data_IF_816984259391
#
_entry.id   IF_816984259391
#
_cell.length_a   1.000
_cell.length_b   1.000
_cell.length_c   1.000
_cell.angle_alpha   90.00
_cell.angle_beta   90.00
_cell.angle_gamma   90.00
#
_symmetry.space_group_name_H-M   'P 1'
#
loop_
_entity.id
_entity.type
_entity.pdbx_description
1 polymer ?
#
# COMPACT_ATOMS: atom_id res chain seq x y z
N UNK A 1 -17.27 24.14 31.96
CA UNK A 1 -15.73 24.40 31.16
C UNK A 1 -16.22 23.70 29.48
N UNK A 2 -15.59 25.09 28.94
CA UNK A 2 -15.44 24.16 27.26
C UNK A 2 -14.15 23.54 26.86
N UNK A 3 -13.81 22.20 26.55
CA UNK A 3 -12.86 21.45 26.10
C UNK A 3 -12.56 22.67 25.25
N UNK A 4 -10.90 22.94 25.82
CA UNK A 4 -10.43 23.46 24.07
C UNK A 4 -10.47 22.26 22.94
N UNK A 5 -10.32 23.00 21.84
CA UNK A 5 -10.05 22.43 20.97
C UNK A 5 -8.73 21.85 20.39
N UNK A 6 -8.78 20.39 20.30
CA UNK A 6 -7.46 19.97 20.35
C UNK A 6 -6.70 20.11 19.00
N UNK A 7 -5.51 20.62 19.90
CA UNK A 7 -4.50 20.85 18.89
C UNK A 7 -4.20 20.11 17.62
N UNK A 8 -3.61 20.93 16.38
CA UNK A 8 -3.03 20.22 15.27
C UNK A 8 -2.14 18.82 16.05
N UNK A 9 -1.02 19.40 16.73
CA UNK A 9 -0.39 18.04 17.49
C UNK A 9 -1.67 16.94 17.87
N UNK A 10 -2.09 17.54 18.55
CA UNK A 10 -3.34 16.12 18.97
C UNK A 10 -3.90 15.44 18.32
N UNK A 11 -4.46 16.26 17.01
CA UNK A 11 -5.23 15.61 15.65
C UNK A 11 -4.14 14.55 15.54
N UNK A 12 -2.67 15.02 14.95
CA UNK A 12 -1.93 14.10 14.32
C UNK A 12 -1.50 13.20 15.28
N UNK A 13 -1.28 13.29 16.64
CA UNK A 13 -0.89 12.06 17.03
C UNK A 13 -2.19 11.09 17.62
N UNK A 14 -2.96 11.76 17.42
CA UNK A 14 -4.31 10.98 17.62
C UNK A 14 -4.77 9.84 16.11
N UNK A 15 -4.22 10.27 14.86
CA UNK A 15 -4.15 9.57 13.75
C UNK A 15 -2.54 8.51 13.61
N UNK A 16 -1.72 8.75 14.02
CA UNK A 16 -0.20 8.22 14.21
C UNK A 16 -0.68 6.91 15.20
N UNK A 17 -1.18 7.43 16.45
CA UNK A 17 -1.56 6.10 17.12
C UNK A 17 -2.40 4.79 16.80
N UNK A 18 -3.29 5.36 15.56
CA UNK A 18 -4.23 3.86 15.19
C UNK A 18 -3.36 3.18 13.56
N UNK A 19 -2.72 4.16 13.33
CA UNK A 19 -1.35 3.33 12.01
C UNK A 19 -0.70 4.52 11.76
N UNK A 20 0.35 3.95 10.92
CA UNK A 20 1.26 5.10 10.59
C UNK A 20 0.47 5.35 9.40
N UNK A 21 0.76 6.99 9.27
CA UNK A 21 0.75 7.70 8.17
C UNK A 21 1.70 8.85 7.54
N UNK A 22 1.73 8.83 6.46
CA UNK A 22 2.44 9.51 5.23
C UNK A 22 2.60 11.13 6.16
N UNK A 23 3.18 11.72 5.73
CA UNK A 23 3.49 13.61 5.87
C UNK A 23 2.23 13.67 5.10
N UNK A 24 2.09 13.77 3.76
CA UNK A 24 1.18 14.10 3.24
C UNK A 24 -0.52 13.80 3.35
N UNK A 25 -0.16 12.22 3.73
CA UNK A 25 -2.10 11.77 3.99
C UNK A 25 -2.17 12.53 5.52
N UNK A 26 -0.96 13.15 6.72
CA UNK A 26 -1.42 14.07 7.29
C UNK A 26 -1.87 15.55 7.28
N UNK A 27 -0.72 16.02 6.24
CA UNK A 27 -1.04 17.33 5.58
C UNK A 27 -2.82 17.49 5.03
N UNK A 28 -2.86 16.36 4.17
CA UNK A 28 -4.49 16.78 3.51
C UNK A 28 -5.75 16.29 4.49
N UNK A 29 -5.56 15.39 5.55
CA UNK A 29 -6.39 15.73 6.70
C UNK A 29 -6.77 16.80 7.70
N UNK A 30 -5.41 17.36 7.84
CA UNK A 30 -5.51 18.11 9.02
C UNK A 30 -5.14 19.72 8.47
N UNK A 31 -5.41 19.90 7.45
CA UNK A 31 -5.44 20.74 6.11
C UNK A 31 -6.63 22.02 6.71
N UNK A 32 -7.44 21.64 6.83
CA UNK A 32 -8.81 22.45 7.41
C UNK A 32 -8.47 22.77 8.88
N UNK A 33 -8.06 22.12 9.57
CA UNK A 33 -7.63 23.11 11.24
C UNK A 33 -6.35 23.89 11.11
N UNK A 34 -5.94 24.34 10.57
CA UNK A 34 -4.91 25.00 9.98
C UNK A 34 -5.43 26.59 10.29
N UNK A 35 -5.20 27.59 11.17
CA UNK A 35 -5.66 28.56 11.59
C UNK A 35 -4.35 29.72 10.87
N UNK A 36 -3.52 29.32 10.72
CA UNK A 36 -1.91 30.07 10.69
C UNK A 36 -1.44 29.58 9.62
N UNK A 37 -1.20 30.06 8.64
CA UNK A 37 -0.38 29.45 7.46
C UNK A 37 0.77 28.60 7.74
N UNK A 38 1.42 27.40 7.37
CA UNK A 38 2.72 27.06 8.17
C UNK A 38 2.40 26.48 9.47
N UNK A 39 1.48 26.71 10.30
CA UNK A 39 1.18 25.89 11.42
C UNK A 39 1.66 24.65 11.62
N UNK A 40 1.05 24.11 10.05
CA UNK A 40 0.64 22.74 10.26
C UNK A 40 2.23 21.67 9.55
N UNK A 41 2.77 22.93 8.77
CA UNK A 41 4.08 22.14 8.29
C UNK A 41 4.61 22.00 9.35
N UNK A 42 5.05 23.03 10.22
CA UNK A 42 5.77 23.35 11.42
C UNK A 42 5.72 22.43 12.43
N UNK A 43 4.58 21.96 12.52
CA UNK A 43 3.84 20.82 13.18
C UNK A 43 4.58 19.38 13.07
N UNK A 44 3.96 19.32 11.85
CA UNK A 44 4.37 18.02 11.19
C UNK A 44 6.39 17.65 10.75
N UNK A 45 6.81 18.75 10.68
CA UNK A 45 8.57 18.86 11.01
C UNK A 45 8.97 18.29 12.33
N UNK A 46 8.01 19.03 13.19
CA UNK A 46 8.52 18.48 14.67
C UNK A 46 8.36 16.95 14.89
N UNK A 47 7.43 16.84 14.16
CA UNK A 47 6.68 14.90 14.37
C UNK A 47 8.04 14.35 13.46
N UNK A 48 8.15 14.69 12.49
CA UNK A 48 8.68 13.70 11.43
C UNK A 48 10.86 13.78 12.20
N UNK A 49 11.08 15.31 13.06
CA UNK A 49 12.02 15.43 13.60
C UNK A 49 12.59 14.03 14.87
N UNK A 50 10.95 14.12 15.60
CA UNK A 50 10.94 13.26 16.57
C UNK A 50 10.14 11.63 16.29
N UNK A 51 10.78 10.92 14.66
CA UNK A 51 10.58 10.07 14.35
C UNK A 51 9.06 9.33 14.47
N UNK A 52 8.07 10.23 14.60
CA UNK A 52 6.63 9.84 14.69
C UNK A 52 6.42 9.85 13.47
N UNK A 53 6.67 10.33 12.53
CA UNK A 53 6.04 10.30 11.23
C UNK A 53 7.83 9.97 10.42
N UNK A 54 7.45 8.53 9.61
CA UNK A 54 8.50 7.33 9.22
C UNK A 54 7.84 7.29 8.24
N UNK A 55 8.63 7.49 6.70
CA UNK A 55 8.07 7.10 5.43
C UNK A 55 8.34 5.83 4.90
N UNK A 56 9.31 5.27 5.76
CA UNK A 56 10.05 3.71 5.93
C UNK A 56 9.12 3.08 6.24
N UNK A 57 8.94 3.23 7.52
CA UNK A 57 7.41 2.46 8.45
C UNK A 57 5.94 2.74 7.94
N UNK A 58 6.04 3.59 7.10
CA UNK A 58 4.44 3.22 6.07
C UNK A 58 5.04 2.57 5.40
N UNK A 59 5.85 2.58 4.02
CA UNK A 59 6.14 1.13 3.76
C UNK A 59 5.92 0.02 3.54
N UNK A 60 6.88 -0.43 4.70
CA UNK A 60 6.63 -1.44 5.36
C UNK A 60 5.36 -1.71 5.74
N UNK A 61 4.68 -1.30 6.59
CA UNK A 61 3.35 -1.08 7.21
C UNK A 61 2.45 -1.90 5.93
N UNK A 62 2.63 -1.06 4.66
CA UNK A 62 1.66 -1.54 3.56
C UNK A 62 2.37 -2.55 3.04
N UNK A 63 3.39 -3.03 2.83
CA UNK A 63 3.75 -4.05 2.29
C UNK A 63 3.46 -5.13 3.33
N UNK A 64 3.51 -5.45 4.48
CA UNK A 64 3.49 -6.43 5.34
C UNK A 64 2.07 -6.76 5.30
N UNK A 65 1.24 -5.59 5.51
CA UNK A 65 -0.32 -5.53 5.48
C UNK A 65 -0.86 -6.17 3.87
N UNK A 66 -0.52 -6.11 3.02
CA UNK A 66 -0.77 -6.40 1.42
C UNK A 66 0.00 -7.33 0.54
N UNK A 67 0.81 -7.49 0.74
CA UNK A 67 1.34 -8.07 -0.31
C UNK A 67 1.35 -9.64 -0.28
N UNK A 68 0.87 -10.08 0.75
CA UNK A 68 0.21 -11.61 0.81
C UNK A 68 -1.43 -11.64 -0.36
N UNK A 69 -2.19 -10.76 -0.43
CA UNK A 69 -3.30 -10.53 -1.00
C UNK A 69 -2.97 -9.66 -2.19
N UNK A 70 -2.26 -9.11 -2.47
CA UNK A 70 -2.40 -7.92 -3.82
C UNK A 70 -1.28 -8.01 -4.36
N UNK A 71 -1.18 -7.92 -5.79
CA UNK A 71 0.10 -7.99 -6.61
C UNK A 71 0.74 -6.18 -6.74
N UNK A 72 1.78 -6.62 -7.57
CA UNK A 72 2.57 -5.29 -7.25
C UNK A 72 2.14 -4.04 -7.55
N UNK A 73 0.84 -3.78 -8.41
CA UNK A 73 0.25 -3.08 -9.05
C UNK A 73 -0.64 -2.07 -8.35
N UNK A 74 -1.70 -2.95 -7.77
CA UNK A 74 -2.17 -2.30 -7.02
C UNK A 74 -1.30 -1.91 -5.34
N UNK A 75 -0.22 -2.69 -5.00
CA UNK A 75 0.57 -1.87 -3.97
C UNK A 75 0.99 -0.80 -4.46
N UNK A 76 1.92 -0.57 -5.47
CA UNK A 76 2.00 0.72 -6.06
C UNK A 76 1.55 2.03 -5.52
N UNK A 77 -0.03 1.94 -6.12
CA UNK A 77 -0.76 2.54 -6.42
C UNK A 77 -1.60 2.94 -4.71
N UNK A 78 -1.49 2.13 -3.75
CA UNK A 78 -1.52 2.33 -2.58
C UNK A 78 -0.62 3.34 -1.84
N UNK A 79 0.94 3.16 -2.45
CA UNK A 79 1.74 3.35 -1.58
C UNK A 79 2.07 4.86 -2.45
N UNK A 80 1.42 5.06 -3.88
CA UNK A 80 1.28 6.55 -4.67
C UNK A 80 0.38 7.46 -4.32
N UNK A 81 -0.78 6.60 -3.59
CA UNK A 81 -2.26 7.90 -3.05
C UNK A 81 -1.82 7.74 -1.49
N UNK A 82 -0.63 7.57 -1.03
CA UNK A 82 -0.21 8.13 0.44
C UNK A 82 0.59 9.27 0.30
N UNK A 83 1.03 9.71 -0.76
CA UNK A 83 2.30 10.42 -1.58
C UNK A 83 3.62 10.35 -0.72
N UNK A 84 3.90 9.01 -1.11
CA UNK A 84 5.75 8.65 -0.66
C UNK A 84 6.08 9.34 -1.71
N UNK A 85 7.47 9.70 -1.86
CA UNK A 85 8.55 9.36 -2.72
C UNK A 85 8.70 8.55 -3.75
N UNK A 86 8.76 9.07 -4.92
CA UNK A 86 8.97 8.58 -5.79
C UNK A 86 9.50 7.35 -5.72
N UNK A 87 10.79 7.69 -5.26
CA UNK A 87 12.17 6.96 -5.21
C UNK A 87 11.53 5.76 -3.80
N UNK A 88 11.29 5.82 -3.10
CA UNK A 88 10.51 5.30 -1.82
C UNK A 88 9.64 3.75 -2.54
N UNK A 89 8.57 4.51 -3.43
CA UNK A 89 7.73 3.57 -3.88
C UNK A 89 8.66 2.39 -5.03
N UNK A 90 9.46 3.41 -5.94
CA UNK A 90 10.31 2.11 -7.05
C UNK A 90 10.84 1.52 -6.39
N UNK A 91 11.93 1.25 -5.24
CA UNK A 91 12.50 0.57 -4.62
C UNK A 91 11.55 -0.77 -4.08
N UNK A 92 10.42 -0.11 -3.31
CA UNK A 92 9.31 -0.71 -2.90
C UNK A 92 8.45 -2.04 -3.88
N UNK A 93 8.26 -1.43 -4.95
CA UNK A 93 8.27 -2.03 -5.98
C UNK A 93 9.12 -3.17 -6.77
N UNK A 94 10.16 -2.94 -7.10
CA UNK A 94 11.65 -3.15 -7.03
C UNK A 94 11.77 -4.89 -6.03
N UNK A 95 11.58 -4.53 -4.94
CA UNK A 95 11.17 -5.61 -3.51
C UNK A 95 10.09 -6.70 -4.28
N UNK A 96 8.81 -6.05 -4.52
CA UNK A 96 7.92 -6.68 -4.72
C UNK A 96 7.94 -7.77 -5.76
N UNK A 97 8.24 -7.10 -6.62
CA UNK A 97 8.50 -7.75 -7.83
C UNK A 97 9.60 -9.04 -8.16
N UNK A 98 10.44 -9.20 -7.07
CA UNK A 98 11.24 -10.41 -6.97
C UNK A 98 10.52 -11.98 -6.29
N UNK A 99 10.03 -11.61 -5.86
CA UNK A 99 8.32 -12.57 -5.62
C UNK A 99 7.46 -12.63 -5.99
N UNK A 100 6.87 -11.39 -7.13
CA UNK A 100 5.59 -11.46 -7.29
C UNK A 100 4.75 -12.62 -7.83
N UNK A 101 5.59 -13.68 -8.50
CA UNK A 101 4.90 -14.77 -8.65
C UNK A 101 4.50 -16.06 -7.56
N UNK A 102 5.31 -16.10 -6.83
CA UNK A 102 5.29 -16.92 -5.69
C UNK A 102 3.73 -16.24 -4.81
N UNK A 103 3.88 -15.37 -4.51
CA UNK A 103 2.49 -14.59 -4.17
C UNK A 103 1.46 -14.63 -4.28
N UNK A 104 1.80 -14.32 -6.03
CA UNK A 104 0.57 -15.02 -6.91
C UNK A 104 -0.13 -16.12 -7.08
N UNK A 105 0.43 -17.22 -7.08
CA UNK A 105 0.64 -18.39 -6.80
C UNK A 105 -0.30 -18.86 -5.57
N UNK A 106 0.29 -18.34 -4.53
CA UNK A 106 -0.39 -18.32 -3.05
C UNK A 106 -1.95 -18.20 -2.93
N UNK A 107 -1.91 -16.71 -3.51
CA UNK A 107 -3.28 -16.27 -3.67
C UNK A 107 -4.24 -17.03 -4.68
N UNK A 108 -3.98 -17.25 -5.78
CA UNK A 108 -4.59 -18.26 -6.62
C UNK A 108 -4.98 -19.61 -6.00
N UNK A 109 -3.96 -20.04 -5.59
CA UNK A 109 -3.83 -21.53 -4.69
C UNK A 109 -5.23 -21.69 -3.69
N UNK A 110 -5.00 -20.52 -2.83
CA UNK A 110 -5.98 -20.13 -1.76
C UNK A 110 -7.90 -20.59 -2.10
N UNK A 111 -7.57 -20.27 -3.35
CA UNK A 111 -8.90 -19.61 -4.45
C UNK A 111 -9.29 -20.61 -5.32
N UNK A 112 -8.46 -21.24 -5.71
CA UNK A 112 -9.16 -22.23 -7.35
C UNK A 112 -8.13 -23.15 -6.36
N UNK A 113 -6.93 -23.07 -6.73
CA UNK A 113 -6.14 -24.65 -6.21
C UNK A 113 -6.10 -25.73 -7.63
N UNK A 114 -6.33 -25.38 -8.35
CA UNK A 114 -6.29 -26.50 -9.73
C UNK A 114 -6.35 -25.56 -11.04
N UNK A 115 -5.93 -25.96 -11.90
CA UNK A 115 -5.50 -25.74 -13.22
C UNK A 115 -6.83 -25.15 -13.79
N UNK A 116 -7.46 -24.09 -14.86
CA UNK A 116 -8.17 -23.85 -15.55
C UNK A 116 -8.49 -25.17 -16.21
N UNK A 117 -9.83 -25.71 -16.71
CA UNK A 117 -10.47 -27.18 -17.27
C UNK A 117 -10.74 -26.53 -18.58
N UNK A 118 -11.19 -25.20 -18.91
CA UNK A 118 -11.85 -24.41 -20.18
C UNK A 118 -11.23 -23.29 -20.48
N UNK A 119 -11.31 -22.73 -21.60
CA UNK A 119 -11.19 -21.35 -21.87
C UNK A 119 -12.17 -20.29 -20.69
N UNK A 120 -13.26 -20.39 -20.78
CA UNK A 120 -14.33 -19.68 -19.35
C UNK A 120 -13.17 -20.04 -17.99
N UNK A 121 -13.27 -21.05 -17.50
CA UNK A 121 -12.25 -20.86 -16.34
C UNK A 121 -11.07 -19.76 -16.06
N UNK A 122 -10.63 -20.24 -17.73
CA UNK A 122 -8.84 -19.82 -17.78
C UNK A 122 -9.37 -18.23 -17.59
N UNK A 123 -9.92 -17.70 -18.43
CA UNK A 123 -10.70 -16.35 -18.18
C UNK A 123 -10.91 -15.84 -16.54
N UNK A 124 -11.49 -17.03 -16.04
CA UNK A 124 -11.76 -16.26 -14.71
C UNK A 124 -10.86 -16.56 -13.73
N UNK A 125 -10.23 -17.37 -14.02
CA UNK A 125 -8.77 -17.75 -12.92
C UNK A 125 -8.10 -15.89 -13.23
N UNK A 126 -7.44 -15.66 -14.27
CA UNK A 126 -6.97 -14.24 -15.05
C UNK A 126 -7.31 -13.25 -14.49
N UNK A 127 -8.76 -13.31 -14.95
CA UNK A 127 -9.54 -11.62 -14.06
C UNK A 127 -9.56 -11.42 -12.76
N UNK A 128 -9.79 -12.41 -11.93
CA UNK A 128 -9.63 -12.55 -10.38
C UNK A 128 -7.89 -12.24 -9.96
N UNK A 129 -7.43 -12.45 -10.49
CA UNK A 129 -5.56 -12.27 -10.39
C UNK A 129 -5.25 -10.93 -10.40
N UNK A 130 -6.05 -10.53 -12.00
CA UNK A 130 -5.57 -9.20 -12.49
C UNK A 130 -6.28 -8.60 -11.34
N UNK A 131 -7.71 -8.29 -11.38
CA UNK A 131 -8.34 -8.03 -10.15
C UNK A 131 -7.52 -7.90 -8.73
N UNK A 132 -6.76 -8.44 -8.22
CA UNK A 132 -5.73 -8.40 -7.42
C UNK A 132 -4.52 -7.32 -7.68
N UNK A 133 -4.62 -7.12 -8.87
CA UNK A 133 -3.08 -5.93 -9.29
C UNK A 133 -1.86 -6.89 -9.72
N UNK A 134 -1.72 -7.96 -9.67
CA UNK A 134 -0.78 -9.14 -10.41
C UNK A 134 -0.62 -8.51 -11.72
N UNK A 135 1.25 -8.66 -12.35
CA UNK A 135 1.44 -8.27 -13.78
C UNK A 135 0.33 -9.53 -14.39
N UNK A 136 0.38 -9.12 -16.09
CA UNK A 136 0.13 -9.98 -17.11
C UNK A 136 0.85 -11.13 -16.67
N UNK A 137 2.01 -10.92 -17.17
CA UNK A 137 3.34 -12.05 -17.42
C UNK A 137 3.54 -13.17 -16.19
N UNK A 138 3.02 -12.77 -14.52
CA UNK A 138 2.72 -13.45 -13.58
C UNK A 138 1.47 -14.34 -14.01
N UNK A 139 0.32 -13.38 -14.05
CA UNK A 139 -0.78 -14.02 -13.87
C UNK A 139 -0.93 -15.35 -14.90
N UNK A 140 -0.17 -15.52 -16.32
CA UNK A 140 0.14 -15.91 -17.39
C UNK A 140 1.30 -17.58 -16.69
N UNK A 141 2.37 -17.04 -15.96
CA UNK A 141 3.27 -18.27 -15.63
C UNK A 141 2.27 -18.94 -14.18
N UNK A 142 1.37 -18.03 -13.60
CA UNK A 142 0.61 -18.94 -12.57
C UNK A 142 -0.91 -19.97 -13.26
N UNK A 143 -1.44 -19.55 -14.09
CA UNK A 143 -2.68 -20.35 -14.61
C UNK A 143 -2.76 -20.77 -15.69
N UNK A 144 -1.45 -20.87 -16.29
CA UNK A 144 -1.40 -21.73 -17.27
C UNK A 144 -0.50 -22.88 -17.09
N UNK A 145 0.00 -22.93 -15.97
CA UNK A 145 0.59 -23.87 -15.08
C UNK A 145 1.87 -24.36 -15.71
N UNK A 146 2.96 -23.90 -16.28
CA UNK A 146 4.18 -24.34 -16.32
C UNK A 146 4.19 -24.74 -17.40
N UNK A 147 5.03 -24.19 -18.56
CA UNK A 147 5.10 -25.17 -19.47
C UNK A 147 6.96 -24.20 -19.33
N UNK A 148 7.38 -25.36 -18.58
CA UNK A 148 8.91 -25.44 -18.31
C UNK A 148 8.70 -26.47 -18.60
N UNK A 149 8.89 -27.28 -20.07
CA UNK A 149 9.65 -28.21 -20.45
C UNK A 149 11.32 -27.45 -20.37
#
# INVERSE_FOLDING_TARGET
MAVAPISLTGRALRLLSTREHSRAELERKLARFEEEPGQLAKVLDSLSAKDFINEGRVVESVLHRRSAKLGTQRIKQELQSKGLEPEAVAEAVARLRASEVERAREVWRKKFGTPPQDAAERGKQMRFLASRGFGGDTIHRVVSGGDED
#
